data_IF_306305816221
#
_entry.id   IF_306305816221
#
_cell.length_a   1.000
_cell.length_b   1.000
_cell.length_c   1.000
_cell.angle_alpha   90.00
_cell.angle_beta   90.00
_cell.angle_gamma   90.00
#
_symmetry.space_group_name_H-M   'P 1'
#
loop_
_entity.id
_entity.type
_entity.pdbx_description
1 polymer ?
#
# COMPACT_ATOMS: atom_id res chain seq x y z
N UNK A 1 42.20 55.87 -7.97
CA UNK A 1 42.97 55.19 -7.07
C UNK A 1 42.06 53.75 -6.80
N UNK A 2 42.68 52.43 -7.02
CA UNK A 2 42.02 51.20 -6.98
C UNK A 2 43.02 49.87 -6.70
N UNK A 3 42.29 49.56 -5.54
CA UNK A 3 42.43 48.29 -5.09
C UNK A 3 42.09 47.28 -3.80
N UNK A 4 40.76 47.38 -4.34
CA UNK A 4 39.58 47.18 -3.28
C UNK A 4 38.56 46.35 -3.64
N UNK A 5 38.75 45.52 -4.49
CA UNK A 5 37.19 44.88 -5.24
C UNK A 5 37.38 43.38 -6.05
N UNK A 6 38.15 42.84 -5.88
CA UNK A 6 38.55 41.46 -6.37
C UNK A 6 38.82 40.36 -5.20
N UNK A 7 39.06 40.77 -4.01
CA UNK A 7 38.69 39.92 -3.15
C UNK A 7 37.93 38.74 -2.52
N UNK A 8 36.40 39.50 -3.05
CA UNK A 8 35.35 39.21 -2.37
C UNK A 8 34.32 38.61 -3.64
N UNK A 9 34.68 38.53 -4.38
CA UNK A 9 34.34 38.35 -5.83
C UNK A 9 34.40 36.81 -5.71
N UNK A 10 35.88 36.55 -4.86
CA UNK A 10 36.40 35.23 -5.08
C UNK A 10 35.72 34.22 -4.34
N UNK A 11 35.48 34.97 -2.94
CA UNK A 11 35.17 34.10 -1.71
C UNK A 11 33.18 34.04 -2.46
N UNK A 12 32.20 34.28 -3.05
CA UNK A 12 30.60 34.06 -3.56
C UNK A 12 30.60 32.86 -4.34
N UNK A 13 31.86 32.89 -5.44
CA UNK A 13 31.79 31.91 -5.98
C UNK A 13 32.69 30.20 -5.46
N UNK A 14 32.81 30.33 -4.59
CA UNK A 14 33.34 29.39 -3.52
C UNK A 14 32.25 28.54 -2.59
N UNK A 15 31.08 28.91 -2.69
CA UNK A 15 29.70 28.34 -2.24
C UNK A 15 29.11 27.97 -3.43
N UNK A 16 29.41 28.27 -4.12
CA UNK A 16 28.69 27.06 -5.45
C UNK A 16 29.04 25.54 -5.96
N UNK A 17 29.58 25.21 -4.90
CA UNK A 17 30.57 23.74 -5.14
C UNK A 17 29.33 23.06 -4.22
N UNK A 18 28.63 22.47 -5.04
CA UNK A 18 28.04 20.95 -4.55
C UNK A 18 26.89 21.00 -3.82
N UNK A 19 25.63 21.78 -4.72
CA UNK A 19 24.53 21.95 -4.13
C UNK A 19 23.89 20.46 -4.48
N UNK A 20 24.77 19.40 -4.42
CA UNK A 20 23.85 17.99 -4.60
C UNK A 20 22.81 17.62 -4.25
N UNK A 21 22.21 17.72 -5.54
CA UNK A 21 20.50 17.57 -5.56
C UNK A 21 20.16 15.80 -4.48
N UNK A 22 19.70 15.50 -3.59
CA UNK A 22 19.61 15.05 -2.87
C UNK A 22 18.81 13.89 -3.73
N UNK A 23 19.33 12.26 -3.76
CA UNK A 23 18.77 10.90 -4.74
C UNK A 23 17.30 11.34 -4.68
N UNK A 24 16.71 11.42 -6.18
CA UNK A 24 15.34 12.17 -6.62
C UNK A 24 14.39 11.23 -5.08
N UNK A 25 14.00 11.92 -4.09
CA UNK A 25 13.03 11.84 -3.30
C UNK A 25 11.77 11.36 -4.27
N UNK A 26 11.27 9.97 -4.25
CA UNK A 26 9.64 9.55 -4.98
C UNK A 26 8.92 9.84 -4.28
N UNK A 27 7.86 10.61 -4.63
CA UNK A 27 6.78 11.04 -3.76
C UNK A 27 5.58 10.51 -4.32
N UNK A 28 5.40 10.83 -5.84
CA UNK A 28 4.10 10.25 -6.42
C UNK A 28 3.05 8.85 -6.56
N UNK A 29 2.07 9.36 -6.49
CA UNK A 29 1.23 7.88 -6.19
C UNK A 29 0.95 7.57 -7.77
N UNK A 30 0.60 6.41 -7.96
CA UNK A 30 0.02 6.14 -9.47
C UNK A 30 -0.78 6.80 -9.42
N UNK A 31 -1.69 6.78 -10.62
CA UNK A 31 -3.09 7.48 -11.58
C UNK A 31 -4.43 6.26 -10.97
N UNK A 32 -5.31 7.35 -10.10
CA UNK A 32 -6.42 6.26 -9.66
C UNK A 32 -7.46 5.81 -10.66
N UNK A 33 -6.89 5.79 -11.93
CA UNK A 33 -7.80 4.66 -12.96
C UNK A 33 -8.09 3.26 -12.15
N UNK A 34 -9.26 3.10 -12.81
CA UNK A 34 -9.13 1.33 -13.25
C UNK A 34 -8.40 0.75 -13.69
N UNK A 35 -7.96 0.79 -14.64
CA UNK A 35 -6.79 0.36 -15.50
C UNK A 35 -5.56 0.33 -15.07
N UNK A 36 -5.34 0.93 -13.91
CA UNK A 36 -3.66 0.95 -13.47
C UNK A 36 -3.40 -0.17 -12.48
N UNK A 37 -4.79 -0.87 -11.95
CA UNK A 37 -4.76 -1.67 -10.92
C UNK A 37 -4.76 -2.97 -11.71
N UNK A 38 -5.02 -3.07 -12.96
CA UNK A 38 -4.82 -4.32 -14.05
C UNK A 38 -3.45 -4.59 -14.51
N UNK A 39 -2.85 -3.02 -14.43
CA UNK A 39 -1.66 -3.12 -15.21
C UNK A 39 -0.65 -3.65 -14.17
N UNK A 40 -0.69 -3.04 -12.80
CA UNK A 40 0.12 -3.28 -11.44
C UNK A 40 -0.28 -4.79 -11.57
N UNK A 41 -1.42 -5.36 -11.12
CA UNK A 41 -1.39 -6.84 -11.39
C UNK A 41 -0.56 -7.51 -12.33
N UNK A 42 -0.34 -7.07 -13.93
CA UNK A 42 -0.31 -7.60 -14.64
C UNK A 42 1.70 -7.63 -14.38
N UNK A 43 2.02 -6.45 -13.91
CA UNK A 43 3.42 -6.32 -13.38
C UNK A 43 3.98 -7.66 -12.53
N UNK A 44 3.17 -7.51 -11.34
CA UNK A 44 3.25 -8.14 -10.39
C UNK A 44 3.47 -9.74 -10.36
N UNK A 45 2.58 -10.39 -11.69
CA UNK A 45 2.66 -11.64 -12.10
C UNK A 45 3.74 -12.02 -12.95
N UNK A 46 4.59 -10.62 -13.32
CA UNK A 46 5.57 -10.72 -14.72
C UNK A 46 5.48 -10.12 -15.70
N UNK A 47 4.38 -9.95 -16.19
CA UNK A 47 4.58 -9.58 -17.70
C UNK A 47 5.25 -8.34 -17.57
N UNK A 48 6.28 -8.38 -18.42
CA UNK A 48 6.87 -6.96 -18.96
C UNK A 48 6.94 -5.64 -19.61
N UNK A 49 5.20 -5.99 -20.36
CA UNK A 49 4.74 -5.06 -21.44
C UNK A 49 4.05 -3.92 -20.56
N UNK A 50 3.69 -4.58 -19.00
CA UNK A 50 2.78 -3.49 -17.92
C UNK A 50 3.96 -2.59 -17.02
N UNK A 51 4.93 -3.08 -17.12
CA UNK A 51 6.51 -1.88 -16.62
C UNK A 51 6.35 -0.66 -17.47
N UNK A 52 6.37 -0.50 -19.19
CA UNK A 52 6.50 0.57 -19.59
C UNK A 52 5.09 1.49 -19.74
N UNK A 53 3.62 0.67 -19.00
CA UNK A 53 2.69 1.74 -19.09
C UNK A 53 2.24 2.02 -17.75
N UNK A 54 3.19 1.66 -16.37
CA UNK A 54 3.04 2.20 -15.09
C UNK A 54 3.94 3.20 -14.96
N UNK A 55 5.06 3.58 -15.80
CA UNK A 55 6.14 4.15 -15.99
C UNK A 55 5.79 5.18 -16.74
N UNK A 56 4.26 5.43 -17.34
CA UNK A 56 3.78 5.94 -17.98
C UNK A 56 2.83 6.81 -17.60
N UNK A 57 2.25 6.69 -16.38
CA UNK A 57 1.60 7.36 -15.38
C UNK A 57 1.94 8.14 -14.26
N UNK A 58 3.57 7.87 -14.27
CA UNK A 58 4.28 8.66 -13.66
C UNK A 58 4.84 9.77 -13.83
N UNK A 59 5.41 10.73 -13.26
CA UNK A 59 6.16 12.17 -13.96
C UNK A 59 7.24 11.90 -14.36
N UNK A 60 8.03 12.98 -15.13
CA UNK A 60 8.93 12.66 -15.87
C UNK A 60 10.32 11.88 -15.62
N UNK A 61 10.21 12.98 -14.45
CA UNK A 61 11.83 12.96 -13.53
C UNK A 61 11.92 11.38 -12.77
N UNK A 62 10.36 10.97 -12.20
CA UNK A 62 10.42 9.83 -11.47
C UNK A 62 10.76 8.73 -12.21
N UNK A 63 10.38 8.96 -13.53
CA UNK A 63 10.12 7.86 -14.64
C UNK A 63 12.10 7.85 -14.86
N UNK A 64 12.24 8.71 -15.27
CA UNK A 64 14.24 9.06 -15.21
C UNK A 64 14.96 8.36 -14.60
N UNK A 65 14.45 8.57 -13.28
CA UNK A 65 14.67 7.65 -12.06
C UNK A 65 14.63 6.35 -12.13
N UNK A 66 13.56 5.87 -12.36
CA UNK A 66 13.36 4.47 -12.08
C UNK A 66 13.76 3.65 -13.38
N UNK A 67 13.99 4.55 -14.62
CA UNK A 67 14.64 3.79 -15.34
C UNK A 67 15.89 3.53 -15.72
N UNK A 68 16.88 4.12 -14.93
CA UNK A 68 18.38 4.15 -14.21
C UNK A 68 18.29 2.88 -14.36
N UNK A 69 19.36 2.12 -14.92
CA UNK A 69 19.81 0.84 -14.41
C UNK A 69 20.48 0.32 -13.00
N UNK A 70 20.29 0.19 -11.91
CA UNK A 70 20.87 -0.35 -10.71
C UNK A 70 20.97 0.57 -10.20
N UNK A 71 20.05 1.83 -10.26
CA UNK A 71 19.67 2.86 -9.73
C UNK A 71 19.89 2.60 -7.97
N UNK A 72 19.96 3.32 -6.79
CA UNK A 72 19.52 3.52 -5.76
C UNK A 72 18.79 4.70 -5.21
N UNK A 73 17.52 4.32 -4.89
CA UNK A 73 16.20 5.64 -5.27
C UNK A 73 16.30 5.83 -3.56
N UNK A 74 16.49 6.57 -2.62
CA UNK A 74 15.99 7.19 -1.42
C UNK A 74 14.58 7.97 -1.58
N UNK A 75 13.78 6.85 -0.76
CA UNK A 75 12.76 6.73 -0.92
C UNK A 75 11.58 7.20 0.13
N UNK A 76 10.58 7.92 0.20
CA UNK A 76 10.09 7.88 1.83
C UNK A 76 8.91 6.99 1.85
N UNK A 77 9.40 6.15 2.52
CA UNK A 77 8.39 4.54 2.56
C UNK A 77 7.09 4.52 3.86
N UNK A 78 6.41 4.06 3.81
CA UNK A 78 5.66 4.01 5.31
C UNK A 78 6.46 3.18 6.02
N UNK A 79 6.37 3.10 7.59
CA UNK A 79 6.44 2.36 8.61
C UNK A 79 5.53 1.63 8.95
N UNK A 80 5.40 0.02 8.94
CA UNK A 80 4.28 -0.65 9.54
C UNK A 80 4.12 -0.31 11.30
N UNK A 81 3.30 -0.23 11.87
CA UNK A 81 3.30 0.03 13.30
C UNK A 81 1.63 -1.32 13.83
N UNK A 82 2.44 -1.54 14.78
CA UNK A 82 1.54 -2.83 15.26
C UNK A 82 1.49 -2.36 17.16
N UNK A 83 0.27 -2.41 17.38
CA UNK A 83 0.02 -2.08 19.17
C UNK A 83 -0.58 -3.19 19.56
N UNK A 84 0.23 -3.92 20.85
CA UNK A 84 0.10 -5.27 21.27
C UNK A 84 -1.32 -4.98 21.73
N UNK A 85 -1.62 -4.09 22.78
CA UNK A 85 -2.65 -3.94 24.31
C UNK A 85 -3.64 -4.02 23.50
N UNK A 86 -3.88 -3.65 22.34
CA UNK A 86 -5.40 -3.42 21.52
C UNK A 86 -5.40 -4.69 20.23
N UNK A 87 -4.43 -4.98 20.06
CA UNK A 87 -3.99 -5.40 18.64
C UNK A 87 -4.90 -4.80 17.58
N UNK A 88 -4.63 -3.34 17.32
CA UNK A 88 -4.69 -3.12 16.34
C UNK A 88 -3.30 -2.41 15.69
N UNK A 89 -3.31 -2.07 13.89
CA UNK A 89 -1.78 -1.81 13.68
C UNK A 89 -2.11 -1.25 12.18
N UNK A 90 -1.33 -0.72 11.36
CA UNK A 90 -0.95 -0.68 9.77
C UNK A 90 -0.05 0.14 9.61
N UNK A 91 0.40 0.22 8.10
CA UNK A 91 0.69 1.01 8.05
C UNK A 91 0.03 2.88 7.78
N UNK A 92 -1.24 2.47 7.21
CA UNK A 92 -2.20 3.50 6.72
C UNK A 92 -3.45 3.61 7.16
N UNK A 93 -4.29 4.28 7.63
CA UNK A 93 -5.59 4.67 7.24
C UNK A 93 -5.86 5.08 5.20
N UNK A 94 -6.94 4.18 5.12
CA UNK A 94 -8.15 4.69 3.68
C UNK A 94 -8.70 5.36 4.05
N UNK A 95 -9.52 6.66 3.04
CA UNK A 95 -10.53 7.29 3.16
C UNK A 95 -10.79 7.22 1.86
N UNK A 96 -11.78 7.37 1.40
CA UNK A 96 -12.10 7.19 -0.17
C UNK A 96 -11.31 6.17 -1.12
N UNK A 97 -10.89 5.45 -0.27
CA UNK A 97 -9.41 4.54 -1.42
C UNK A 97 -8.07 5.37 -0.73
N UNK A 98 -7.82 6.85 -0.62
CA UNK A 98 -6.86 7.34 -0.29
C UNK A 98 -5.82 7.02 0.73
N UNK A 99 -5.03 6.14 0.35
CA UNK A 99 -4.35 5.77 1.74
C UNK A 99 -3.63 6.97 2.40
N UNK A 100 -3.39 7.41 3.54
CA UNK A 100 -3.47 8.28 4.33
C UNK A 100 -1.75 7.26 5.50
N UNK A 101 -0.90 7.58 5.79
CA UNK A 101 0.85 7.01 6.72
C UNK A 101 0.28 7.19 7.74
N UNK A 102 0.39 6.42 8.86
CA UNK A 102 0.62 7.00 10.24
C UNK A 102 1.99 7.36 10.59
N UNK A 103 3.04 6.47 9.96
CA UNK A 103 4.71 6.81 10.20
C UNK A 103 4.82 6.71 8.58
N UNK A 104 6.00 7.53 8.45
CA UNK A 104 6.96 6.88 7.31
C UNK A 104 8.35 7.32 7.42
N UNK A 105 9.84 6.62 6.96
CA UNK A 105 10.79 6.48 6.78
C UNK A 105 11.56 6.44 5.57
N UNK A 106 12.96 6.75 5.03
CA UNK A 106 13.83 6.82 4.11
C UNK A 106 14.37 5.44 4.47
N UNK A 107 13.93 4.87 3.09
CA UNK A 107 15.19 3.82 2.98
C UNK A 107 15.94 4.24 1.07
N UNK A 108 17.09 3.46 1.23
CA UNK A 108 17.31 3.08 -0.18
C UNK A 108 17.09 1.88 -1.27
N UNK A 109 15.57 1.96 -1.64
CA UNK A 109 15.45 0.93 -3.17
C UNK A 109 15.80 1.19 -4.05
N UNK A 110 15.92 -0.14 -4.70
CA UNK A 110 15.83 -0.19 -6.41
C UNK A 110 14.81 -0.10 -6.99
N UNK A 111 15.13 0.13 -7.90
CA UNK A 111 14.49 0.53 -9.04
C UNK A 111 12.55 -0.19 -8.92
N UNK A 112 12.78 -1.68 -9.18
CA UNK A 112 11.99 -2.48 -9.40
C UNK A 112 11.59 -2.54 -7.80
N UNK A 113 12.10 -1.92 -6.89
CA UNK A 113 11.45 -2.35 -5.08
C UNK A 113 10.73 -1.09 -5.28
N UNK A 114 10.92 0.11 -6.02
CA UNK A 114 10.01 1.23 -5.53
C UNK A 114 8.61 0.48 -6.69
N UNK A 115 8.82 0.14 -7.91
CA UNK A 115 7.55 -0.33 -8.69
C UNK A 115 6.56 -1.38 -8.16
N UNK A 116 7.24 -2.20 -7.81
CA UNK A 116 6.76 -3.53 -7.43
C UNK A 116 5.78 -2.78 -5.76
N UNK A 117 6.50 -1.86 -5.14
CA UNK A 117 5.67 -0.91 -3.88
C UNK A 117 4.45 -0.19 -4.54
N UNK A 118 4.81 0.72 -5.24
CA UNK A 118 3.87 1.50 -6.12
C UNK A 118 2.32 0.43 -6.37
N UNK A 119 3.30 -0.41 -7.30
CA UNK A 119 1.78 -1.71 -7.92
C UNK A 119 1.32 -1.94 -6.34
N UNK A 120 1.80 -2.24 -5.45
CA UNK A 120 1.31 -2.83 -4.04
C UNK A 120 0.45 -1.31 -3.63
N UNK A 121 0.63 -0.61 -3.59
CA UNK A 121 0.05 0.76 -2.55
C UNK A 121 -1.24 0.99 -3.72
N UNK A 122 -1.64 0.92 -5.28
CA UNK A 122 -1.86 1.18 -6.01
C UNK A 122 -3.43 0.26 -6.23
N UNK A 123 -2.78 -1.21 -5.70
CA UNK A 123 -3.69 -2.58 -6.10
C UNK A 123 -4.30 -2.14 -4.33
N UNK A 124 -3.61 -2.17 -3.50
CA UNK A 124 -4.28 -1.81 -1.86
C UNK A 124 -5.28 -0.77 -1.73
N UNK A 125 -5.12 0.27 -2.20
CA UNK A 125 -6.05 1.34 -2.28
C UNK A 125 -7.44 1.09 -3.10
N UNK A 126 -7.21 0.02 -4.49
CA UNK A 126 -8.52 0.20 -5.00
C UNK A 126 -9.15 -0.91 -3.88
N UNK A 127 -8.78 -1.85 -2.96
CA UNK A 127 -9.16 -3.30 -2.53
C UNK A 127 -10.13 -2.29 -1.34
N UNK A 128 -9.17 -1.65 -0.60
CA UNK A 128 -9.73 -0.34 0.22
C UNK A 128 -11.58 0.48 -0.31
N UNK A 129 -11.29 1.03 -1.41
CA UNK A 129 -12.18 1.64 -1.77
C UNK A 129 -13.30 1.07 -2.15
N UNK A 130 -12.68 -0.17 -2.74
CA UNK A 130 -14.30 -1.53 -2.87
C UNK A 130 -15.07 -1.56 -1.77
N UNK A 131 -14.10 -1.95 -0.55
CA UNK A 131 -14.57 -2.42 0.75
C UNK A 131 -15.30 -1.31 1.11
N UNK A 132 -14.88 0.10 1.37
CA UNK A 132 -15.82 1.02 1.92
C UNK A 132 -17.19 1.72 1.11
N UNK A 133 -16.63 1.56 -0.08
CA UNK A 133 -18.33 1.54 -1.04
C UNK A 133 -18.92 0.53 -0.67
N UNK A 134 -18.88 -0.44 -0.32
CA UNK A 134 -19.89 -1.56 -0.16
C UNK A 134 -20.37 -1.51 1.51
N UNK A 135 -19.27 -1.03 2.38
CA UNK A 135 -19.51 -1.08 3.56
C UNK A 135 -20.81 0.16 3.91
N UNK A 136 -20.40 1.20 2.85
CA UNK A 136 -20.85 2.74 3.05
C UNK A 136 -22.53 2.40 2.56
N UNK A 137 -22.61 1.85 1.44
CA UNK A 137 -23.85 0.93 0.81
C UNK A 137 -24.89 0.52 2.13
N UNK A 138 -24.18 -0.82 2.56
CA UNK A 138 -25.03 -1.42 3.50
C UNK A 138 -25.24 -0.68 4.77
N UNK A 139 -24.83 0.15 5.05
CA UNK A 139 -25.04 0.95 6.42
C UNK A 139 -26.08 2.40 5.56
N UNK A 140 -25.95 2.64 4.75
CA UNK A 140 -27.49 3.44 3.63
C UNK A 140 -28.75 2.71 3.30
N UNK A 141 -28.39 1.38 3.04
CA UNK A 141 -29.44 0.20 2.66
C UNK A 141 -29.27 -1.05 2.31
N UNK A 142 -29.51 -1.78 3.84
CA UNK A 142 -29.00 -3.24 3.55
C UNK A 142 -29.53 -4.03 2.95
N UNK A 143 -30.32 -3.36 2.66
CA UNK A 143 -31.27 -4.50 1.44
C UNK A 143 -30.64 -4.69 0.07
N UNK A 144 -30.11 -3.57 -0.28
CA UNK A 144 -29.51 -3.32 -1.74
C UNK A 144 -28.33 -4.27 -2.50
N UNK A 145 -28.82 -5.62 -1.97
CA UNK A 145 -27.44 -6.23 -1.83
C UNK A 145 -26.50 -6.85 -3.07
N UNK A 146 -27.27 -6.64 -4.55
CA UNK A 146 -26.78 -6.69 -5.37
C UNK A 146 -25.10 -5.91 -5.68
N UNK A 147 -25.77 -4.56 -5.94
CA UNK A 147 -24.42 -3.46 -5.97
C UNK A 147 -23.20 -4.02 -4.64
N UNK A 148 -23.88 -4.22 -3.64
CA UNK A 148 -22.70 -4.53 -1.99
C UNK A 148 -22.01 -5.67 -2.60
N UNK A 149 -22.60 -6.58 -2.83
CA UNK A 149 -21.67 -8.10 -3.24
C UNK A 149 -21.00 -7.89 -4.54
N UNK A 150 -21.28 -7.25 -5.56
CA UNK A 150 -20.93 -6.52 -7.11
C UNK A 150 -19.40 -6.09 -6.21
N UNK A 151 -19.25 -4.88 -5.37
CA UNK A 151 -18.19 -4.28 -5.02
C UNK A 151 -17.17 -5.10 -4.08
N UNK A 152 -17.55 -5.93 -3.39
CA UNK A 152 -17.30 -7.23 -2.53
C UNK A 152 -16.55 -8.12 -3.06
N UNK A 153 -17.10 -8.55 -3.77
CA UNK A 153 -16.13 -9.32 -4.82
C UNK A 153 -15.39 -9.11 -5.58
N UNK A 154 -15.37 -7.79 -6.21
CA UNK A 154 -14.33 -7.08 -6.97
C UNK A 154 -12.92 -6.56 -6.07
N UNK A 155 -13.17 -6.22 -4.50
CA UNK A 155 -12.41 -6.21 -4.08
C UNK A 155 -11.65 -7.97 -3.35
N UNK A 156 -12.54 -8.48 -3.30
CA UNK A 156 -12.28 -10.29 -2.80
C UNK A 156 -11.03 -10.97 -4.51
N UNK A 157 -11.30 -10.63 -5.47
CA UNK A 157 -10.73 -10.55 -6.69
C UNK A 157 -9.49 -10.26 -6.45
N UNK A 158 -9.24 -8.95 -6.85
CA UNK A 158 -8.23 -7.99 -6.38
C UNK A 158 -7.13 -8.20 -5.38
N UNK A 159 -8.08 -8.48 -3.76
CA UNK A 159 -7.35 -8.99 -2.93
C UNK A 159 -6.29 -10.30 -3.41
N UNK A 160 -7.05 -11.44 -3.62
CA UNK A 160 -7.11 -12.64 -4.11
C UNK A 160 -5.34 -12.14 -4.92
N UNK A 161 -4.88 -12.03 -6.01
CA UNK A 161 -4.13 -11.80 -6.49
C UNK A 161 -2.91 -11.22 -6.06
N UNK A 162 -3.45 -9.70 -5.02
CA UNK A 162 -2.54 -9.28 -4.86
C UNK A 162 -1.73 -10.44 -3.60
N UNK A 163 -2.61 -10.82 -2.60
CA UNK A 163 -1.89 -11.75 -2.02
C UNK A 163 -1.05 -12.68 -2.58
N UNK A 164 -1.81 -13.17 -3.59
CA UNK A 164 -0.89 -14.53 -4.46
C UNK A 164 0.39 -13.70 -4.93
N UNK A 165 0.62 -12.21 -5.25
CA UNK A 165 1.75 -12.22 -5.68
C UNK A 165 2.81 -11.36 -5.05
N UNK A 166 2.17 -11.28 -3.54
CA UNK A 166 2.87 -10.84 -2.94
C UNK A 166 3.78 -11.52 -1.60
N UNK A 167 2.87 -12.55 -1.23
CA UNK A 167 3.07 -13.46 0.03
C UNK A 167 4.36 -14.10 0.51
N UNK A 168 4.92 -14.02 -0.77
CA UNK A 168 6.38 -14.50 -0.46
C UNK A 168 7.68 -13.02 -0.66
N UNK A 169 7.08 -12.00 -1.19
CA UNK A 169 8.03 -10.92 -0.85
C UNK A 169 8.56 -10.00 0.21
N UNK A 170 9.44 -9.49 0.60
CA UNK A 170 9.71 -8.10 1.70
C UNK A 170 8.93 -8.20 2.27
N UNK A 171 8.93 -8.26 4.05
CA UNK A 171 8.30 -7.61 5.28
C UNK A 171 7.84 -6.49 4.67
N UNK A 172 7.62 -5.50 4.15
CA UNK A 172 7.55 -4.04 3.66
C UNK A 172 6.21 -4.24 2.41
N UNK A 173 6.55 -5.05 1.84
CA UNK A 173 5.04 -5.23 0.83
C UNK A 173 4.17 -6.29 1.25
N UNK A 174 4.32 -7.42 2.17
CA UNK A 174 3.48 -8.32 2.95
C UNK A 174 2.76 -7.59 4.19
N UNK A 175 3.69 -6.22 4.37
CA UNK A 175 2.48 -5.95 5.29
C UNK A 175 1.64 -4.81 4.78
N UNK A 176 1.24 -4.84 3.22
CA UNK A 176 0.04 -4.50 2.39
C UNK A 176 -1.23 -5.40 2.66
N UNK A 177 -0.55 -6.45 3.26
CA UNK A 177 -2.04 -7.57 3.17
C UNK A 177 -2.79 -7.49 4.43
N UNK A 178 -1.91 -6.36 5.68
CA UNK A 178 -2.79 -6.24 6.71
C UNK A 178 -3.95 -5.30 6.72
N UNK A 179 -5.43 -5.53 7.34
CA UNK A 179 -6.63 -4.73 6.76
C UNK A 179 -6.75 -4.18 8.81
N UNK A 180 -6.53 -2.83 8.41
CA UNK A 180 -6.74 -1.95 9.12
C UNK A 180 -8.36 -1.94 10.07
N UNK A 181 -9.06 -1.89 8.68
CA UNK A 181 -10.67 -1.70 8.93
C UNK A 181 -11.27 -3.19 9.95
N UNK A 182 -10.20 -3.88 9.52
CA UNK A 182 -11.17 -5.17 10.45
C UNK A 182 -11.21 -5.23 11.88
N UNK A 183 -10.34 -4.48 12.81
CA UNK A 183 -10.22 -4.22 13.77
C UNK A 183 -11.61 -3.01 14.15
N UNK A 184 -11.95 -2.15 13.18
CA UNK A 184 -13.00 -1.40 13.27
C UNK A 184 -13.97 -2.41 13.37
N UNK A 185 -14.54 -2.81 12.27
CA UNK A 185 -15.52 -3.94 12.18
C UNK A 185 -15.41 -4.73 13.31
N UNK A 186 -14.33 -5.28 13.74
CA UNK A 186 -14.26 -6.39 15.47
C UNK A 186 -15.40 -6.02 15.80
N UNK A 187 -14.90 -4.52 16.55
CA UNK A 187 -14.92 -3.84 17.88
C UNK A 187 -16.70 -2.82 17.79
N UNK A 188 -16.91 -2.55 16.21
CA UNK A 188 -18.76 -2.42 16.08
C UNK A 188 -19.67 -2.61 16.80
N UNK A 189 -19.29 -4.16 17.04
CA UNK A 189 -20.86 -4.89 17.39
C UNK A 189 -21.73 -5.67 16.47
N UNK A 190 -21.60 -4.92 15.21
CA UNK A 190 -22.79 -5.23 14.42
C UNK A 190 -21.82 -6.84 13.54
N UNK A 191 -23.10 -6.78 12.41
CA UNK A 191 -23.06 -8.30 11.51
C UNK A 191 -22.52 -7.55 10.47
N UNK A 192 -21.53 -8.73 9.41
CA UNK A 192 -21.34 -8.04 8.11
C UNK A 192 -21.23 -9.05 7.40
N UNK A 193 -22.66 -9.73 7.27
CA UNK A 193 -22.94 -10.38 6.31
C UNK A 193 -22.36 -9.85 4.64
N UNK A 194 -22.90 -8.78 4.13
CA UNK A 194 -22.20 -8.36 2.65
C UNK A 194 -20.38 -9.21 2.90
N UNK A 195 -19.69 -9.04 3.64
CA UNK A 195 -18.05 -8.84 3.65
C UNK A 195 -17.87 -10.48 3.58
N UNK A 196 -18.66 -11.65 4.15
CA UNK A 196 -17.71 -13.20 4.27
C UNK A 196 -17.19 -13.48 3.68
N UNK A 197 -17.26 -13.54 1.70
CA UNK A 197 -16.51 -13.73 0.77
C UNK A 197 -14.63 -13.42 1.22
N UNK A 198 -15.13 -12.07 1.34
CA UNK A 198 -14.21 -11.23 1.40
C UNK A 198 -13.18 -11.25 2.96
N UNK A 199 -14.17 -11.96 4.12
CA UNK A 199 -13.25 -12.10 5.10
C UNK A 199 -12.81 -13.35 5.11
N UNK A 200 -13.14 -14.68 3.95
CA UNK A 200 -12.52 -16.07 3.63
C UNK A 200 -10.86 -15.68 3.40
N UNK A 201 -10.92 -15.17 2.34
CA UNK A 201 -9.56 -14.86 1.72
C UNK A 201 -8.91 -14.08 2.81
N UNK A 202 -9.14 -13.05 3.65
CA UNK A 202 -8.43 -12.29 4.88
C UNK A 202 -8.08 -13.09 5.55
N UNK A 203 -8.73 -14.48 6.01
CA UNK A 203 -8.50 -15.25 6.73
C UNK A 203 -7.34 -16.17 6.28
N UNK A 204 -7.67 -16.54 5.45
CA UNK A 204 -6.57 -16.96 4.51
C UNK A 204 -4.86 -16.59 4.43
N UNK A 205 -5.28 -15.12 3.96
CA UNK A 205 -4.12 -14.51 3.52
C UNK A 205 -3.37 -14.05 4.77
N UNK A 206 -3.95 -13.69 6.17
CA UNK A 206 -3.56 -13.50 7.36
C UNK A 206 -2.87 -15.05 8.19
N UNK A 207 -3.20 -16.06 8.02
CA UNK A 207 -2.89 -17.32 8.55
C UNK A 207 -1.85 -17.76 7.59
N UNK A 208 -1.48 -17.16 6.56
CA UNK A 208 -0.23 -16.82 5.04
C UNK A 208 0.64 -16.25 5.93
N UNK A 209 0.83 -15.05 5.88
CA UNK A 209 1.46 -14.21 6.41
C UNK A 209 1.71 -13.95 7.82
N UNK A 210 1.07 -15.15 8.92
CA UNK A 210 1.63 -15.47 10.05
C UNK A 210 3.11 -16.45 9.85
N UNK A 211 2.55 -17.04 8.85
CA UNK A 211 3.45 -18.13 8.21
C UNK A 211 4.76 -17.67 7.99
N UNK A 212 5.02 -17.00 6.85
CA UNK A 212 5.89 -16.18 6.33
C UNK A 212 6.01 -15.23 6.85
N UNK A 213 5.66 -14.21 7.48
CA UNK A 213 6.12 -13.25 7.92
C UNK A 213 7.56 -13.69 9.40
N UNK A 214 8.96 -13.40 9.22
CA UNK A 214 9.98 -13.14 9.82
C UNK A 214 10.04 -12.25 10.88
N UNK A 215 9.28 -10.98 10.55
CA UNK A 215 9.03 -9.43 11.59
C UNK A 215 8.39 -10.03 12.56
N UNK A 216 8.55 -9.60 13.87
CA UNK A 216 7.49 -10.35 14.82
C UNK A 216 6.30 -9.48 14.80
N UNK A 217 6.56 -8.16 14.63
CA UNK A 217 5.49 -7.06 14.78
C UNK A 217 4.13 -7.64 13.81
N UNK A 218 4.98 -7.68 12.61
CA UNK A 218 3.85 -8.15 11.55
C UNK A 218 3.31 -9.31 11.85
N UNK A 219 3.71 -10.21 12.20
CA UNK A 219 3.58 -11.38 12.41
C UNK A 219 2.05 -11.59 13.12
N UNK A 220 2.75 -10.97 14.28
CA UNK A 220 1.58 -10.75 15.88
C UNK A 220 0.30 -9.83 15.45
N UNK A 221 0.73 -9.18 14.24
CA UNK A 221 -0.59 -8.34 13.73
C UNK A 221 -1.05 -9.34 12.83
N UNK A 222 -0.69 -9.78 12.37
CA UNK A 222 -1.33 -10.82 11.45
C UNK A 222 -2.26 -11.70 12.25
N UNK A 223 -1.59 -12.59 13.02
CA UNK A 223 -2.12 -13.27 13.88
C UNK A 223 -3.61 -12.70 14.70
N UNK A 224 -3.46 -12.06 15.68
CA UNK A 224 -4.72 -10.59 15.63
C UNK A 224 -5.30 -10.73 14.64
N UNK A 225 -4.91 -9.80 13.38
CA UNK A 225 -5.94 -10.09 12.06
C UNK A 225 -7.03 -11.15 11.83
N UNK A 226 -6.67 -12.42 11.54
CA UNK A 226 -6.95 -13.68 11.78
C UNK A 226 -7.74 -14.10 12.91
N UNK A 227 -7.54 -13.77 14.32
CA UNK A 227 -8.76 -14.09 15.07
C UNK A 227 -9.75 -12.85 15.06
N UNK A 228 -9.36 -11.61 15.06
CA UNK A 228 -10.77 -10.58 14.67
C UNK A 228 -11.88 -11.25 13.48
N UNK A 229 -10.76 -11.75 12.45
CA UNK A 229 -11.61 -12.27 11.64
C UNK A 229 -12.58 -13.30 11.56
N UNK A 230 -12.00 -13.97 12.10
CA UNK A 230 -12.63 -15.57 12.79
C UNK A 230 -13.92 -15.28 13.52
N UNK A 231 -13.90 -14.30 14.47
CA UNK A 231 -14.47 -13.23 15.21
C UNK A 231 -15.73 -12.79 14.65
N UNK A 232 -15.30 -12.06 13.48
CA UNK A 232 -16.16 -11.73 12.45
C UNK A 232 -17.01 -12.65 11.94
N UNK A 233 -16.52 -13.47 10.91
CA UNK A 233 -17.71 -14.19 10.37
C UNK A 233 -18.39 -14.81 11.07
N UNK A 234 -18.68 -15.26 12.33
CA UNK A 234 -19.35 -15.88 13.23
C UNK A 234 -20.26 -15.62 13.27
N UNK A 235 -19.99 -14.13 13.97
CA UNK A 235 -20.87 -13.04 13.99
C UNK A 235 -22.11 -12.54 12.98
N UNK A 236 -21.15 -12.46 11.64
CA UNK A 236 -21.93 -12.40 10.45
C UNK A 236 -22.25 -13.02 9.80
N UNK A 237 -22.67 -14.57 10.47
CA UNK A 237 -22.93 -15.92 9.79
C UNK A 237 -22.60 -16.41 8.53
N UNK A 238 -21.24 -16.31 8.13
CA UNK A 238 -20.64 -16.31 6.81
C UNK A 238 -20.85 -18.31 7.33
N UNK A 239 -20.70 -18.63 5.93
CA UNK A 239 -21.14 -20.41 5.65
C UNK A 239 -19.73 -20.73 6.24
#
# INVERSE_FOLDING_TARGET
MYRLSLAFILFINLFLSSCSSLPGRLYSKLDEKESSVVVCLEYLDGKKEALSQILSDLPVDERNLLQQSNAKIQSVIPVFTYYEYNGSGGMAYSFGGQLSYYQSTEQILSSREVVDWKCVERIRAEVDRKFEQAALMYEINPNNMGPIWLNIKKATDIYSKLFASIYNKSEFLKAYLFLPYVYGMSRSGANYAFACEFLEVAGAASISGYKSSIDPMLKQAFASNGYMILGLSKRSRCP
#
